data_IF_574913010875
#
_entry.id   IF_574913010875
#
_cell.length_a   1.000
_cell.length_b   1.000
_cell.length_c   1.000
_cell.angle_alpha   90.00
_cell.angle_beta   90.00
_cell.angle_gamma   90.00
#
_symmetry.space_group_name_H-M   'P 1'
#
loop_
_entity.id
_entity.type
_entity.pdbx_description
1 polymer ?
#
# COMPACT_ATOMS: atom_id res chain seq x y z
N UNK A 1 14.75 -23.87 0.99
CA UNK A 1 13.97 -22.63 1.90
C UNK A 1 13.26 -22.04 0.84
N UNK A 2 11.55 -21.57 1.18
CA UNK A 2 11.38 -20.52 0.29
C UNK A 2 11.17 -20.00 1.47
N UNK A 3 11.78 -18.42 0.70
CA UNK A 3 12.13 -17.17 1.55
C UNK A 3 10.69 -16.33 1.61
N UNK A 4 10.65 -16.02 2.80
CA UNK A 4 9.40 -15.53 3.47
C UNK A 4 9.18 -14.55 3.02
N UNK A 5 8.06 -13.83 2.15
CA UNK A 5 7.51 -12.38 1.89
C UNK A 5 7.89 -11.78 3.39
N UNK A 6 8.05 -12.49 4.33
CA UNK A 6 7.18 -11.59 5.90
C UNK A 6 8.82 -10.94 6.04
N UNK A 7 9.53 -11.87 5.67
CA UNK A 7 11.00 -11.28 5.91
C UNK A 7 11.77 -10.62 4.87
N UNK A 8 10.91 -9.88 3.92
CA UNK A 8 11.73 -8.78 3.19
C UNK A 8 11.96 -7.61 3.95
N UNK A 9 12.70 -6.73 3.06
CA UNK A 9 13.26 -5.69 3.91
C UNK A 9 12.32 -4.36 3.06
N UNK A 10 11.45 -3.62 3.51
CA UNK A 10 11.06 -2.55 2.95
C UNK A 10 11.28 -1.13 3.65
N UNK A 11 10.96 -0.01 2.83
CA UNK A 11 10.93 0.68 3.88
C UNK A 11 9.24 1.09 3.96
N UNK A 12 8.54 2.03 4.90
CA UNK A 12 7.16 2.55 5.28
C UNK A 12 7.47 3.74 4.34
N UNK A 13 6.12 4.45 3.89
CA UNK A 13 6.38 5.83 3.64
C UNK A 13 6.52 6.97 4.15
N UNK A 14 6.67 6.50 5.71
CA UNK A 14 7.49 7.59 6.41
C UNK A 14 8.75 7.46 6.53
N UNK A 15 9.82 6.76 5.85
CA UNK A 15 10.99 6.58 5.69
C UNK A 15 11.88 5.44 6.44
N UNK A 16 11.03 4.13 7.53
CA UNK A 16 11.68 3.86 8.00
C UNK A 16 11.36 2.50 7.58
N UNK A 17 13.13 1.85 8.01
CA UNK A 17 13.16 0.47 7.26
C UNK A 17 12.55 -0.68 8.28
N UNK A 18 11.74 -1.62 7.56
CA UNK A 18 11.11 -2.66 8.57
C UNK A 18 10.75 -3.99 7.69
N UNK A 19 10.54 -4.69 8.14
CA UNK A 19 9.82 -5.86 7.71
C UNK A 19 8.73 -6.13 7.22
N UNK A 20 7.73 -7.30 6.74
CA UNK A 20 6.06 -7.25 6.82
C UNK A 20 6.05 -8.30 7.75
N UNK A 21 6.62 -8.69 8.87
CA UNK A 21 6.76 -9.90 9.80
C UNK A 21 5.15 -9.71 10.91
N UNK A 22 5.36 -7.81 10.99
CA UNK A 22 4.29 -7.95 12.06
C UNK A 22 2.41 -7.80 11.24
N UNK A 23 2.97 -8.66 9.99
CA UNK A 23 1.56 -8.79 9.34
C UNK A 23 1.10 -10.27 9.34
N UNK A 24 1.75 -11.06 9.88
CA UNK A 24 1.98 -12.39 10.14
C UNK A 24 0.31 -13.30 10.05
N UNK A 25 -0.05 -13.87 9.70
CA UNK A 25 -1.02 -14.52 10.15
C UNK A 25 -1.81 -14.23 9.23
N UNK A 26 -2.05 -12.50 8.66
CA UNK A 26 -2.81 -12.20 7.49
C UNK A 26 -2.93 -12.69 6.22
N UNK A 27 -3.78 -12.20 5.51
CA UNK A 27 -3.92 -12.55 3.97
C UNK A 27 -3.46 -11.22 3.68
N UNK A 28 -2.64 -11.13 2.69
CA UNK A 28 -1.71 -9.56 2.47
C UNK A 28 -2.74 -9.66 0.78
N UNK A 29 -3.06 -8.48 0.45
CA UNK A 29 -3.00 -7.79 -0.90
C UNK A 29 -1.80 -6.79 -0.74
N UNK A 30 -1.39 -7.47 -2.07
CA UNK A 30 -0.17 -6.31 -2.37
C UNK A 30 -0.29 -5.67 -3.66
N UNK A 31 -0.08 -4.07 -3.96
CA UNK A 31 -0.79 -3.59 -4.67
C UNK A 31 0.32 -2.56 -5.11
N UNK A 32 0.68 -2.51 -5.74
CA UNK A 32 1.65 -1.37 -6.55
C UNK A 32 0.64 -0.18 -7.21
N UNK A 33 0.69 1.12 -6.61
CA UNK A 33 -0.29 1.88 -6.88
C UNK A 33 0.21 2.69 -7.26
N UNK A 34 -0.55 4.10 -7.78
CA UNK A 34 -0.02 5.46 -8.50
C UNK A 34 -1.12 6.36 -8.54
N UNK A 35 -0.89 7.19 -8.37
CA UNK A 35 -1.97 8.49 -7.68
C UNK A 35 -2.29 9.31 -8.89
N UNK A 36 -1.90 9.30 -9.99
CA UNK A 36 -1.79 9.99 -11.87
C UNK A 36 -2.44 8.62 -12.49
N UNK A 37 -2.99 7.57 -12.12
CA UNK A 37 -3.27 6.66 -13.33
C UNK A 37 -4.49 6.50 -13.44
N UNK A 38 -5.15 6.50 -14.78
CA UNK A 38 -6.13 6.36 -14.76
C UNK A 38 -7.41 5.25 -14.10
N UNK A 39 -6.14 4.39 -13.70
CA UNK A 39 -6.94 3.66 -12.59
C UNK A 39 -6.89 3.88 -11.21
N UNK A 40 -6.56 5.36 -10.80
CA UNK A 40 -6.64 5.84 -9.20
C UNK A 40 -8.11 5.34 -8.65
N UNK A 41 -9.26 5.56 -9.37
CA UNK A 41 -10.48 5.06 -8.73
C UNK A 41 -10.41 3.32 -8.16
N UNK A 42 -9.34 2.91 -8.27
CA UNK A 42 -9.12 1.42 -7.54
C UNK A 42 -9.34 1.86 -6.48
N UNK A 43 -8.34 2.87 -5.48
CA UNK A 43 -8.16 3.20 -4.50
C UNK A 43 -9.27 2.93 -3.83
N UNK A 44 -10.75 3.76 -3.63
CA UNK A 44 -12.18 3.26 -3.14
C UNK A 44 -12.07 1.46 -2.99
N UNK A 45 -11.91 1.19 -3.97
CA UNK A 45 -12.52 -0.58 -4.42
C UNK A 45 -11.28 -1.61 -3.17
N UNK A 46 -10.29 -0.75 -3.10
CA UNK A 46 -9.37 -1.57 -2.05
C UNK A 46 -9.27 -0.84 -1.14
N UNK A 47 -9.80 0.34 -0.69
CA UNK A 47 -10.41 0.36 0.87
C UNK A 47 -11.74 -0.47 1.67
N UNK A 48 -12.54 -0.19 0.30
CA UNK A 48 -13.64 -1.41 0.49
C UNK A 48 -13.78 -2.60 0.88
N UNK A 49 -12.40 -3.50 0.13
CA UNK A 49 -12.11 -4.51 0.59
C UNK A 49 -11.27 -4.51 1.95
N UNK A 50 -10.53 -3.61 2.24
CA UNK A 50 -9.73 -3.36 3.25
C UNK A 50 -10.49 -3.79 4.22
N UNK A 51 -12.01 -2.75 4.19
CA UNK A 51 -12.74 -2.47 5.34
C UNK A 51 -13.47 -4.01 5.87
N UNK A 52 -14.17 -4.38 4.50
CA UNK A 52 -15.29 -5.80 4.35
C UNK A 52 -14.29 -7.19 5.19
N UNK A 53 -12.65 -6.94 5.34
CA UNK A 53 -12.13 -8.14 5.64
C UNK A 53 -11.09 -8.29 6.98
N UNK A 54 -10.99 -6.67 6.37
CA UNK A 54 -10.14 -6.34 8.30
C UNK A 54 -9.83 -7.41 9.55
N UNK A 55 -11.06 -7.20 10.45
CA UNK A 55 -11.62 -7.58 11.36
C UNK A 55 -11.19 -9.37 10.97
N UNK A 56 -11.02 -9.92 10.20
CA UNK A 56 -11.34 -11.61 9.50
C UNK A 56 -9.26 -11.69 8.92
N UNK A 57 -8.17 -10.48 9.60
CA UNK A 57 -7.10 -10.73 9.28
C UNK A 57 -6.66 -10.85 7.92
N UNK A 58 -6.96 -9.27 7.02
CA UNK A 58 -7.00 -9.31 5.66
C UNK A 58 -6.25 -7.42 5.94
N UNK A 59 -5.28 -7.59 4.98
CA UNK A 59 -4.35 -5.77 5.04
C UNK A 59 -4.29 -6.31 3.71
N UNK A 60 -4.69 -4.63 2.92
CA UNK A 60 -3.81 -4.52 1.71
C UNK A 60 -3.00 -3.93 1.93
N UNK A 61 -1.83 -3.43 1.03
CA UNK A 61 -0.41 -2.98 1.29
C UNK A 61 -0.52 -2.07 -0.07
N UNK A 62 -0.08 -0.73 -0.34
CA UNK A 62 -0.14 0.15 -0.81
C UNK A 62 1.07 0.42 -1.56
N UNK A 63 1.96 -0.24 -2.62
CA UNK A 63 3.37 0.23 -2.83
C UNK A 63 3.37 1.20 -4.07
N UNK A 64 3.44 2.87 -2.91
CA UNK A 64 3.84 3.77 -4.69
C UNK A 64 4.89 3.50 -5.57
N UNK A 65 4.25 3.48 -7.03
CA UNK A 65 5.50 3.23 -7.71
C UNK A 65 5.31 4.29 -8.86
N UNK A 66 6.49 4.91 -8.71
CA UNK A 66 6.59 5.48 -10.92
C UNK A 66 7.02 5.29 -12.05
N UNK A 67 7.68 4.11 -11.84
CA UNK A 67 7.93 2.99 -13.01
C UNK A 67 7.20 2.94 -14.46
N UNK A 68 5.62 3.30 -13.86
CA UNK A 68 4.69 3.00 -14.82
C UNK A 68 4.27 4.54 -15.33
N UNK A 69 4.91 4.48 -16.86
CA UNK A 69 4.45 6.15 -17.00
C UNK A 69 4.47 7.38 -16.40
N UNK A 70 5.52 7.20 -15.18
CA UNK A 70 6.01 8.38 -14.21
C UNK A 70 4.42 9.06 -13.85
N UNK A 71 3.76 8.11 -13.20
CA UNK A 71 2.21 8.35 -12.52
C UNK A 71 2.19 8.84 -11.15
N UNK A 72 3.26 8.56 -10.70
CA UNK A 72 3.61 8.81 -9.42
C UNK A 72 5.16 9.50 -8.91
N UNK A 73 4.76 10.91 -9.57
CA UNK A 73 6.30 11.64 -9.40
C UNK A 73 6.33 12.51 -7.89
N UNK A 74 5.39 12.31 -6.95
CA UNK A 74 5.25 13.06 -5.48
C UNK A 74 6.31 12.38 -4.82
N UNK A 75 6.72 13.04 -3.78
CA UNK A 75 6.93 12.68 -2.25
C UNK A 75 6.53 11.75 -1.66
N UNK A 76 6.86 10.75 -1.08
CA UNK A 76 6.13 10.36 0.12
C UNK A 76 5.48 11.34 0.92
N UNK A 77 5.65 12.12 1.54
CA UNK A 77 4.51 12.71 2.02
C UNK A 77 3.11 13.57 1.56
N UNK A 78 3.72 13.91 -0.02
CA UNK A 78 2.67 14.27 -1.27
C UNK A 78 1.88 12.99 -1.05
N UNK A 79 2.12 11.63 -1.68
CA UNK A 79 1.63 10.89 -1.61
C UNK A 79 0.81 10.54 -0.85
N UNK A 80 1.64 10.07 0.63
CA UNK A 80 0.30 9.87 1.54
C UNK A 80 -0.82 11.00 1.81
N UNK A 81 -0.58 12.40 1.49
CA UNK A 81 -1.58 12.96 1.83
C UNK A 81 -2.73 13.27 0.77
N UNK A 82 -2.12 12.55 -0.35
CA UNK A 82 -2.79 12.65 -1.70
C UNK A 82 -4.14 11.22 -1.58
N UNK A 83 -3.48 10.51 -0.86
CA UNK A 83 -4.12 9.06 -0.59
C UNK A 83 -5.10 9.07 0.32
N UNK A 84 -4.93 9.61 1.24
CA UNK A 84 -5.77 10.08 2.73
C UNK A 84 -6.89 11.48 2.40
N UNK A 85 -6.30 12.65 1.82
CA UNK A 85 -6.91 13.19 1.59
C UNK A 85 -8.47 13.49 0.68
N UNK A 86 -7.67 12.34 -0.07
CA UNK A 86 -8.79 12.33 -2.00
C UNK A 86 -9.71 11.56 -1.77
N UNK A 87 -8.97 10.23 -1.45
CA UNK A 87 -9.51 9.18 -1.11
C UNK A 87 -9.89 8.05 0.02
N UNK A 88 -9.51 8.58 1.24
CA UNK A 88 -9.83 8.36 2.59
C UNK A 88 -9.36 7.04 2.78
N UNK A 89 -8.35 6.75 2.04
CA UNK A 89 -7.52 5.51 2.98
C UNK A 89 -7.28 4.55 3.88
N UNK A 90 -7.26 3.80 4.26
CA UNK A 90 -7.03 3.41 5.58
C UNK A 90 -6.01 2.46 5.90
N UNK A 91 -5.95 1.74 4.44
CA UNK A 91 -4.84 0.83 4.29
C UNK A 91 -3.18 0.94 4.24
N UNK A 92 -2.13 0.55 4.96
CA UNK A 92 -1.07 0.87 4.95
C UNK A 92 -0.31 1.60 3.82
N UNK A 93 0.09 2.36 3.00
CA UNK A 93 1.57 2.44 2.09
C UNK A 93 2.83 2.20 2.68
N UNK A 94 3.74 1.54 1.63
CA UNK A 94 4.63 0.62 2.16
C UNK A 94 5.77 0.98 0.32
N UNK A 95 7.05 1.73 0.41
CA UNK A 95 7.55 2.02 -0.21
C UNK A 95 9.36 0.82 -0.93
#
# INVERSE_FOLDING_TARGET
MQDSILTTVVKDIDGEVTTLEKYAGNVLLIVNVASKCGLTPQYEQLENIQKAWADRGFVVLGFPCNQFMEQEPGSDEEIKTYCTTTWGVTFPDVQ
#
